data_IF_192846683325
#
_entry.id   IF_192846683325
#
_cell.length_a   1.000
_cell.length_b   1.000
_cell.length_c   1.000
_cell.angle_alpha   90.00
_cell.angle_beta   90.00
_cell.angle_gamma   90.00
#
_symmetry.space_group_name_H-M   'P 1'
#
loop_
_entity.id
_entity.type
_entity.pdbx_description
1 polymer ?
#
# COMPACT_ATOMS: atom_id res chain seq x y z
N UNK A 1 -15.01 9.14 -25.48
CA UNK A 1 -13.38 9.60 -25.37
C UNK A 1 -13.07 8.30 -25.80
N UNK A 2 -12.00 8.19 -26.59
CA UNK A 2 -11.02 6.26 -26.73
C UNK A 2 -10.95 6.18 -25.28
N UNK A 3 -10.88 5.00 -25.00
CA UNK A 3 -10.11 4.37 -23.78
C UNK A 3 -9.80 2.94 -24.37
N UNK A 4 -8.31 2.94 -24.63
CA UNK A 4 -7.65 1.83 -25.13
C UNK A 4 -7.14 0.60 -24.45
N UNK A 5 -7.38 0.95 -22.91
CA UNK A 5 -7.71 -0.02 -22.13
C UNK A 5 -8.79 -0.83 -22.16
N UNK A 6 -10.25 0.28 -22.60
CA UNK A 6 -11.14 -0.86 -22.60
C UNK A 6 -11.15 -1.95 -23.66
N UNK A 7 -10.81 -1.39 -25.17
CA UNK A 7 -10.42 -2.13 -25.86
C UNK A 7 -9.95 -3.38 -25.52
N UNK A 8 -8.49 -3.10 -25.05
CA UNK A 8 -7.74 -4.69 -24.66
C UNK A 8 -8.54 -5.47 -23.54
N UNK A 9 -9.54 -5.35 -22.67
CA UNK A 9 -10.88 -5.93 -21.70
C UNK A 9 -11.74 -6.47 -22.56
N UNK A 10 -11.80 -6.11 -23.87
CA UNK A 10 -12.71 -6.56 -24.54
C UNK A 10 -11.70 -8.12 -25.35
N UNK A 11 -10.52 -7.85 -25.73
CA UNK A 11 -9.72 -8.43 -26.51
C UNK A 11 -9.77 -10.07 -25.20
N UNK A 12 -9.42 -9.56 -24.09
CA UNK A 12 -9.39 -10.79 -23.24
C UNK A 12 -10.70 -11.38 -22.83
N UNK A 13 -12.09 -10.24 -22.57
CA UNK A 13 -12.87 -11.43 -22.69
C UNK A 13 -12.77 -12.71 -23.97
N UNK A 14 -12.65 -12.18 -25.09
CA UNK A 14 -12.57 -12.76 -26.10
C UNK A 14 -11.42 -14.18 -26.01
N UNK A 15 -10.44 -13.73 -25.60
CA UNK A 15 -9.55 -14.67 -25.57
C UNK A 15 -9.71 -15.88 -24.09
N UNK A 16 -10.33 -15.27 -23.78
CA UNK A 16 -10.95 -16.26 -22.42
C UNK A 16 -12.38 -17.39 -23.07
N UNK A 17 -12.88 -17.16 -23.97
CA UNK A 17 -13.65 -18.05 -24.75
C UNK A 17 -15.17 -17.61 -24.46
N UNK A 18 -15.46 -16.12 -24.32
CA UNK A 18 -16.76 -15.23 -23.60
C UNK A 18 -16.87 -14.52 -24.80
N UNK A 19 -18.49 -14.36 -24.60
CA UNK A 19 -19.29 -13.32 -26.09
C UNK A 19 -19.03 -12.26 -25.49
N UNK A 20 -18.61 -11.08 -25.61
CA UNK A 20 -18.48 -9.67 -25.43
C UNK A 20 -19.90 -8.93 -25.75
N UNK A 21 -20.87 -9.83 -26.35
CA UNK A 21 -21.86 -8.90 -26.74
C UNK A 21 -23.32 -9.14 -25.79
N UNK A 22 -22.66 -10.45 -25.14
CA UNK A 22 -23.56 -10.90 -23.74
C UNK A 22 -24.59 -9.70 -22.54
N UNK A 23 -25.29 -9.92 -22.79
CA UNK A 23 -25.84 -8.89 -21.87
C UNK A 23 -24.70 -8.38 -20.29
N UNK A 24 -24.40 -9.69 -19.82
CA UNK A 24 -23.89 -9.12 -18.69
C UNK A 24 -22.29 -8.29 -19.00
N UNK A 25 -21.71 -8.75 -20.29
CA UNK A 25 -20.10 -8.36 -20.65
C UNK A 25 -20.49 -7.66 -21.68
N UNK A 26 -21.72 -6.59 -21.66
CA UNK A 26 -21.68 -5.47 -22.69
C UNK A 26 -20.89 -4.11 -22.16
N UNK A 27 -21.27 -3.80 -20.77
CA UNK A 27 -20.24 -2.90 -19.85
C UNK A 27 -19.01 -3.13 -19.40
N UNK A 28 -18.84 -4.68 -19.54
CA UNK A 28 -17.63 -5.06 -18.42
C UNK A 28 -16.32 -4.39 -18.90
N UNK A 29 -15.82 -4.24 -20.29
CA UNK A 29 -14.49 -3.65 -20.98
C UNK A 29 -14.43 -1.92 -20.60
N UNK A 30 -15.23 -1.53 -20.67
CA UNK A 30 -15.45 -0.26 -19.77
C UNK A 30 -15.13 -0.22 -17.91
N UNK A 31 -16.22 -1.05 -17.61
CA UNK A 31 -15.90 -0.95 -15.85
C UNK A 31 -14.60 -1.31 -15.41
N UNK A 32 -14.10 -2.46 -15.68
CA UNK A 32 -12.78 -3.05 -15.75
C UNK A 32 -11.68 -2.23 -16.08
N UNK A 33 -11.75 -1.64 -17.37
CA UNK A 33 -11.07 -0.29 -17.37
C UNK A 33 -11.09 0.45 -15.98
N UNK A 34 -12.00 1.44 -15.61
CA UNK A 34 -12.16 2.19 -14.85
C UNK A 34 -11.86 1.31 -13.58
N UNK A 35 -11.73 0.60 -13.08
CA UNK A 35 -11.48 -0.44 -12.18
C UNK A 35 -10.32 -0.51 -11.70
N UNK A 36 -8.89 -0.59 -13.04
CA UNK A 36 -8.22 -1.26 -12.73
C UNK A 36 -7.47 0.67 -12.35
N UNK A 37 -7.67 1.77 -13.51
CA UNK A 37 -7.57 2.78 -13.10
C UNK A 37 -7.38 2.76 -12.04
N UNK A 38 -8.59 3.11 -11.09
CA UNK A 38 -8.90 3.25 -10.05
C UNK A 38 -8.00 2.69 -8.79
N UNK A 39 -7.88 1.16 -9.29
CA UNK A 39 -6.36 0.61 -8.38
C UNK A 39 -4.55 0.79 -8.61
N UNK A 40 -4.95 1.33 -9.57
CA UNK A 40 -3.67 1.82 -9.97
C UNK A 40 -3.50 3.58 -9.76
N UNK A 41 -4.44 4.23 -9.11
CA UNK A 41 -4.15 5.91 -9.04
C UNK A 41 -3.19 6.45 -8.53
N UNK A 42 -2.13 5.64 -7.60
CA UNK A 42 -1.03 6.03 -7.28
C UNK A 42 0.14 6.38 -7.89
N UNK A 43 0.54 6.28 -9.04
CA UNK A 43 0.97 6.54 -10.57
C UNK A 43 0.46 8.18 -10.68
N UNK A 44 -0.14 8.23 -10.38
CA UNK A 44 -1.24 10.07 -10.57
C UNK A 44 -0.28 10.62 -9.67
N UNK A 45 -0.15 10.51 -8.52
CA UNK A 45 0.11 10.96 -7.47
C UNK A 45 1.22 11.40 -7.18
N UNK A 46 2.23 12.76 -6.67
CA UNK A 46 3.17 12.92 -6.29
C UNK A 46 3.11 12.98 -4.75
N UNK A 47 4.03 12.66 -3.86
CA UNK A 47 4.35 12.39 -2.73
C UNK A 47 4.09 14.28 -1.86
N UNK A 48 4.92 15.18 -2.72
CA UNK A 48 4.76 16.53 -2.30
C UNK A 48 3.62 17.27 -2.30
N UNK A 49 2.50 16.94 -3.58
CA UNK A 49 1.13 17.15 -3.73
C UNK A 49 0.39 16.55 -2.55
N UNK A 50 0.57 15.28 -2.50
CA UNK A 50 -0.01 14.42 -1.32
C UNK A 50 0.00 15.34 0.09
N UNK A 51 1.45 15.54 0.40
CA UNK A 51 1.99 16.04 1.58
C UNK A 51 1.29 17.86 1.72
N UNK A 52 1.46 18.19 0.70
CA UNK A 52 1.41 19.74 0.82
C UNK A 52 1.22 20.46 2.26
N UNK A 53 2.28 20.53 2.47
CA UNK A 53 2.42 21.38 3.82
C UNK A 53 1.91 21.20 5.04
N UNK A 54 1.37 19.98 5.45
CA UNK A 54 0.96 19.47 6.62
C UNK A 54 2.08 18.76 7.42
N UNK A 55 3.28 19.55 7.60
CA UNK A 55 3.69 19.52 8.53
C UNK A 55 3.96 20.25 9.54
N UNK A 56 3.69 20.14 10.84
CA UNK A 56 3.79 20.95 11.99
C UNK A 56 4.79 21.11 13.24
N UNK A 57 5.20 22.01 13.19
CA UNK A 57 6.25 22.11 14.53
C UNK A 57 5.74 21.39 15.24
N UNK A 58 6.31 20.57 15.90
CA UNK A 58 6.21 19.85 17.71
C UNK A 58 7.51 19.81 18.44
N UNK A 59 6.97 19.94 19.59
CA UNK A 59 8.47 19.89 20.64
C UNK A 59 8.64 18.31 21.09
N UNK A 60 7.78 17.31 20.12
CA UNK A 60 7.60 16.29 21.03
C UNK A 60 8.91 15.11 20.19
N UNK A 61 9.54 14.79 20.73
CA UNK A 61 10.90 13.34 20.19
C UNK A 61 9.92 11.94 20.57
N UNK A 62 8.98 11.76 21.21
CA UNK A 62 8.38 10.42 21.46
C UNK A 62 7.39 9.82 20.35
N UNK A 63 7.26 8.45 20.61
CA UNK A 63 7.22 7.75 18.74
C UNK A 63 5.43 8.00 19.04
N UNK A 64 5.34 8.62 17.16
CA UNK A 64 4.30 8.65 16.70
C UNK A 64 4.33 7.44 15.76
N UNK A 65 2.92 6.48 15.99
CA UNK A 65 2.07 5.35 15.56
C UNK A 65 1.27 5.27 15.17
N UNK A 66 0.77 5.30 13.57
CA UNK A 66 -0.81 4.53 13.02
C UNK A 66 -0.82 3.61 12.66
N UNK A 67 -1.87 2.83 13.66
CA UNK A 67 -2.04 1.63 13.30
C UNK A 67 -2.89 1.22 12.05
N UNK A 68 -3.26 -0.09 11.68
CA UNK A 68 -4.44 -0.35 11.18
C UNK A 68 -5.10 0.13 10.05
N UNK A 69 -3.53 0.59 9.17
CA UNK A 69 -3.85 1.65 7.94
C UNK A 69 -4.62 0.39 6.95
N UNK A 70 -5.70 0.41 6.78
CA UNK A 70 -6.23 -0.85 5.43
C UNK A 70 -5.39 -0.30 4.15
N UNK A 71 -5.35 -1.31 3.21
CA UNK A 71 -4.26 -1.63 2.03
C UNK A 71 -5.05 -2.52 1.10
N UNK A 72 -4.86 -1.76 0.03
CA UNK A 72 -5.59 -2.62 -1.56
C UNK A 72 -4.75 -2.49 -2.22
N UNK A 73 -3.55 -3.73 -3.09
CA UNK A 73 -2.71 -3.08 -4.22
C UNK A 73 -2.93 -4.73 -4.92
N UNK A 74 -2.40 -4.28 -6.29
CA UNK A 74 -2.31 -5.48 -7.23
C UNK A 74 -0.71 -6.20 -7.04
N UNK A 75 -0.58 -7.39 -7.22
CA UNK A 75 0.76 -8.24 -7.28
C UNK A 75 0.99 -7.78 -9.02
N UNK A 76 2.30 -7.02 -9.01
CA UNK A 76 2.84 -6.85 -10.24
C UNK A 76 3.03 -7.89 -11.48
N UNK A 77 3.45 -9.67 -10.63
CA UNK A 77 3.48 -10.53 -11.39
C UNK A 77 1.90 -11.15 -12.13
N UNK A 78 1.21 -10.97 -11.71
CA UNK A 78 -0.27 -11.76 -11.60
C UNK A 78 -1.56 -10.49 -11.44
N UNK A 79 -1.18 -9.29 -11.67
CA UNK A 79 -2.46 -8.14 -11.81
C UNK A 79 -3.60 -9.09 -10.30
N UNK A 80 -2.92 -9.35 -10.12
CA UNK A 80 -4.09 -10.24 -8.66
C UNK A 80 -3.88 -9.17 -7.42
N UNK A 81 -5.21 -9.10 -6.70
CA UNK A 81 -5.06 -8.61 -5.36
C UNK A 81 -4.39 -9.08 -4.60
N UNK A 82 -3.71 -7.80 -3.64
CA UNK A 82 -3.23 -8.30 -1.99
C UNK A 82 -3.99 -7.40 -1.29
N UNK A 83 -4.46 -7.76 0.05
CA UNK A 83 -5.21 -7.04 1.08
C UNK A 83 -4.86 -7.02 2.73
N UNK A 84 -4.69 -6.35 2.89
CA UNK A 84 -4.19 -6.15 4.58
C UNK A 84 -4.03 -4.73 5.02
N UNK A 85 -3.22 -4.62 5.72
CA UNK A 85 -2.92 -3.54 6.64
C UNK A 85 -1.68 -2.97 7.10
N UNK A 86 -1.10 -1.83 6.88
CA UNK A 86 -0.12 -1.40 7.54
C UNK A 86 -0.16 -0.68 8.76
N UNK A 87 1.09 -0.54 9.33
CA UNK A 87 1.32 -0.02 10.94
C UNK A 87 2.50 0.51 10.67
N UNK A 88 2.81 2.12 10.71
CA UNK A 88 3.49 3.12 10.28
C UNK A 88 3.91 3.69 12.06
N UNK A 89 5.35 3.62 11.87
CA UNK A 89 5.45 4.45 13.23
C UNK A 89 7.03 5.18 12.67
N UNK A 90 7.04 6.80 13.23
CA UNK A 90 8.21 7.41 13.53
C UNK A 90 8.61 8.14 14.67
N UNK A 91 9.95 8.41 14.69
CA UNK A 91 10.45 9.35 15.54
C UNK A 91 10.64 10.57 15.26
N UNK A 92 9.89 12.22 15.67
CA UNK A 92 9.57 13.24 15.28
C UNK A 92 10.82 13.83 15.07
N UNK A 93 11.40 15.03 14.90
CA UNK A 93 12.84 15.53 15.07
C UNK A 93 12.44 17.43 14.85
N UNK A 94 11.10 17.21 15.70
CA UNK A 94 11.27 18.86 15.45
C UNK A 94 9.75 19.23 14.42
N UNK A 95 9.12 18.19 13.84
CA UNK A 95 8.01 18.15 12.87
C UNK A 95 7.21 17.26 13.26
N UNK A 96 6.04 16.98 13.10
CA UNK A 96 4.84 16.02 13.21
C UNK A 96 4.47 15.74 11.90
N UNK A 97 3.95 14.97 11.22
CA UNK A 97 2.98 14.79 9.09
C UNK A 97 1.60 14.79 10.39
N UNK A 98 0.85 15.26 9.22
CA UNK A 98 -0.89 15.21 10.00
C UNK A 98 -1.27 13.75 9.64
N UNK A 99 -1.95 13.47 10.53
CA UNK A 99 -2.35 12.09 10.88
C UNK A 99 -3.09 11.11 9.35
N UNK A 100 -3.99 12.07 9.08
CA UNK A 100 -4.20 11.62 7.85
C UNK A 100 -3.27 11.77 6.45
N UNK A 101 -1.95 12.16 6.34
CA UNK A 101 -1.03 12.25 5.66
C UNK A 101 -0.65 10.83 5.58
N UNK A 102 -0.18 10.28 6.68
CA UNK A 102 0.82 8.63 6.49
C UNK A 102 -0.62 7.57 6.25
N UNK A 103 -1.85 7.75 6.44
CA UNK A 103 -2.56 6.71 5.65
C UNK A 103 -2.62 7.20 4.03
N UNK A 104 -2.48 8.34 3.70
CA UNK A 104 -1.94 8.52 2.07
C UNK A 104 -1.38 8.11 1.61
N UNK A 105 -0.34 8.26 1.77
CA UNK A 105 1.08 8.11 1.57
C UNK A 105 0.96 6.14 1.36
N UNK A 106 0.41 6.06 2.21
CA UNK A 106 0.25 3.99 2.41
C UNK A 106 -0.54 3.99 1.28
N UNK A 107 -1.74 4.05 0.81
CA UNK A 107 -2.47 4.23 0.03
C UNK A 107 -1.91 4.64 -1.46
N UNK A 108 -0.86 5.89 -1.77
CA UNK A 108 -0.28 6.13 -2.86
C UNK A 108 0.55 5.10 -3.24
N UNK A 109 0.89 4.47 -2.49
CA UNK A 109 2.04 3.58 -2.92
C UNK A 109 1.33 2.23 -2.94
N UNK A 110 0.25 1.93 -2.20
CA UNK A 110 -0.56 0.66 -2.30
C UNK A 110 -1.38 0.65 -3.56
N UNK A 111 -1.22 1.88 -4.04
CA UNK A 111 -2.36 1.86 -5.30
C UNK A 111 -1.58 2.02 -6.49
N UNK A 112 -0.88 0.85 -6.83
CA UNK A 112 0.35 0.65 -7.90
C UNK A 112 0.26 -1.16 -8.27
N UNK A 113 1.30 -1.14 -9.67
CA UNK A 113 1.45 -2.59 -9.60
C UNK A 113 2.59 -2.64 -8.44
N UNK A 114 2.90 -4.02 -7.79
CA UNK A 114 3.59 -3.68 -6.33
C UNK A 114 3.81 -5.09 -5.75
N UNK A 115 5.40 -5.45 -5.14
CA UNK A 115 5.74 -6.32 -4.46
C UNK A 115 5.70 -6.19 -2.70
N UNK A 116 5.32 -6.75 -1.87
CA UNK A 116 4.85 -5.89 -0.91
C UNK A 116 6.34 -5.96 -0.49
N UNK A 117 6.97 -6.27 -0.18
CA UNK A 117 8.68 -6.02 0.45
C UNK A 117 9.04 -4.43 -0.69
N UNK A 118 8.95 -4.20 -1.50
CA UNK A 118 9.22 -2.85 -1.93
C UNK A 118 7.83 -1.63 -2.06
N UNK A 119 6.89 -2.19 -1.20
CA UNK A 119 5.79 -1.04 -1.11
C UNK A 119 6.30 -0.70 0.25
N UNK A 120 7.00 -1.89 1.68
CA UNK A 120 7.16 -1.74 2.51
C UNK A 120 8.00 -0.52 2.44
N UNK A 121 9.25 -0.79 1.75
CA UNK A 121 10.50 0.02 1.71
C UNK A 121 9.79 1.66 1.29
N UNK A 122 9.26 1.40 0.32
CA UNK A 122 8.97 2.98 -0.35
C UNK A 122 7.98 3.97 0.50
N UNK A 123 7.27 2.99 1.52
CA UNK A 123 6.49 3.66 2.44
C UNK A 123 7.39 4.20 3.46
N UNK A 124 8.07 3.69 3.59
CA UNK A 124 9.15 3.70 4.86
C UNK A 124 10.18 5.17 4.27
N UNK A 125 10.49 5.11 3.41
CA UNK A 125 11.12 6.14 2.62
C UNK A 125 10.77 7.36 2.74
N UNK A 126 9.75 7.04 2.01
CA UNK A 126 8.93 8.63 1.86
C UNK A 126 8.07 9.26 3.46
N UNK A 127 8.10 8.57 4.35
CA UNK A 127 8.09 8.75 5.39
C UNK A 127 9.31 9.57 6.33
N UNK A 128 10.55 9.11 6.27
CA UNK A 128 11.96 9.67 6.65
C UNK A 128 11.98 10.58 5.54
N UNK A 129 11.60 10.29 4.72
CA UNK A 129 12.05 11.74 3.31
C UNK A 129 11.26 13.24 3.89
N UNK A 130 10.00 13.04 3.97
CA UNK A 130 8.78 13.85 4.51
C UNK A 130 9.22 14.64 5.85
N UNK A 131 9.16 13.90 6.86
CA UNK A 131 9.42 14.01 8.18
C UNK A 131 10.76 14.73 8.47
N UNK A 132 11.87 13.44 7.77
CA UNK A 132 13.24 13.50 8.87
C UNK A 132 13.33 13.05 10.03
N UNK A 133 12.59 12.38 10.27
CA UNK A 133 12.70 11.41 11.35
C UNK A 133 13.74 11.17 12.01
N UNK A 134 14.13 10.87 13.34
CA UNK A 134 15.19 9.97 13.35
C UNK A 134 15.37 8.48 13.53
N UNK A 135 14.34 7.89 13.01
CA UNK A 135 13.83 6.71 12.71
C UNK A 135 12.55 6.49 11.90
N UNK A 136 12.16 5.56 11.33
CA UNK A 136 10.80 5.14 10.80
C UNK A 136 10.90 3.54 10.61
N UNK A 137 9.68 3.06 11.29
CA UNK A 137 9.38 1.48 11.25
C UNK A 137 7.73 1.33 10.07
N UNK A 138 8.13 0.55 9.69
CA UNK A 138 6.57 -0.04 8.76
C UNK A 138 6.56 -1.41 8.81
N UNK A 139 5.82 -1.97 9.00
CA UNK A 139 4.95 -3.26 8.67
C UNK A 139 3.91 -3.17 8.29
N UNK A 140 4.04 -4.13 7.10
CA UNK A 140 2.74 -4.71 6.41
C UNK A 140 2.14 -6.09 6.84
N UNK A 141 0.76 -6.16 6.54
CA UNK A 141 0.51 -7.75 7.13
C UNK A 141 -0.40 -7.87 6.12
N UNK A 142 -0.95 -8.94 4.71
CA UNK A 142 -1.18 -8.85 3.94
C UNK A 142 -1.41 -10.48 3.27
N UNK A 143 -3.00 -10.85 2.51
CA UNK A 143 -2.95 -11.97 1.98
C UNK A 143 -3.10 -11.63 0.63
N UNK A 144 -2.46 -12.83 -0.27
CA UNK A 144 -2.15 -13.08 -1.42
C UNK A 144 -3.12 -13.57 -2.48
N UNK A 145 -3.79 -12.40 -3.29
CA UNK A 145 -4.92 -13.54 -4.35
C UNK A 145 -4.27 -14.46 -4.55
N UNK A 146 -3.15 -14.03 -5.65
CA UNK A 146 -2.34 -15.10 -6.12
C UNK A 146 -1.87 -16.16 -5.99
N UNK A 147 -1.76 -16.31 -4.00
CA UNK A 147 -1.46 -17.66 -3.66
C UNK A 147 -2.79 -18.40 -3.21
N UNK A 148 -3.74 -17.80 -3.12
CA UNK A 148 -4.89 -18.35 -2.61
C UNK A 148 -5.99 -18.83 -3.61
N UNK A 149 -6.36 -18.38 -4.71
CA UNK A 149 -7.17 -18.98 -5.55
C UNK A 149 -6.30 -19.99 -6.64
N UNK A 150 -5.22 -19.71 -6.86
CA UNK A 150 -4.01 -20.53 -7.87
C UNK A 150 -2.90 -21.07 -6.98
N UNK A 151 -2.46 -21.51 -8.04
CA UNK A 151 -0.75 -21.51 -7.73
C UNK A 151 -0.88 -22.52 -6.24
N UNK A 152 -0.53 -22.47 -5.57
CA UNK A 152 -0.04 -22.98 -4.15
C UNK A 152 -1.75 -23.44 -3.42
N UNK A 153 -2.57 -22.68 -3.72
CA UNK A 153 -3.90 -22.40 -2.63
C UNK A 153 -4.31 -22.61 -1.41
N UNK A 154 -3.10 -21.28 -0.44
CA UNK A 154 -2.78 -21.78 0.96
C UNK A 154 -3.82 -20.38 0.98
N UNK A 155 -4.81 -21.00 1.56
CA UNK A 155 -5.89 -19.85 2.20
C UNK A 155 -5.80 -19.37 3.08
N UNK A 156 -4.96 -19.77 4.68
CA UNK A 156 -4.49 -18.71 5.71
C UNK A 156 -3.23 -18.63 5.79
N UNK A 157 -2.61 -18.33 4.48
CA UNK A 157 -0.94 -17.76 4.32
C UNK A 157 -0.93 -16.13 4.55
N UNK A 158 -0.51 -15.76 5.22
CA UNK A 158 -0.34 -14.10 5.55
C UNK A 158 1.39 -14.27 5.44
N UNK A 159 1.45 -12.69 4.86
CA UNK A 159 2.76 -12.63 4.31
C UNK A 159 2.70 -11.16 5.03
N UNK A 160 4.06 -11.38 6.17
CA UNK A 160 4.84 -10.12 7.12
C UNK A 160 5.54 -9.22 6.08
N UNK A 161 5.73 -8.10 6.29
CA UNK A 161 7.15 -8.05 5.55
C UNK A 161 7.72 -6.27 6.47
N UNK A 162 8.41 -6.08 7.22
CA UNK A 162 9.35 -5.32 7.93
C UNK A 162 10.48 -4.14 7.51
N UNK A 163 9.97 -3.20 7.48
CA UNK A 163 11.53 -2.25 7.26
C UNK A 163 11.73 -1.24 8.48
N UNK A 164 12.95 -0.91 8.97
CA UNK A 164 13.13 -0.48 10.30
C UNK A 164 14.16 0.85 9.50
N UNK A 165 13.93 1.98 9.90
CA UNK A 165 15.00 2.70 9.43
C UNK A 165 15.62 3.75 10.91
N UNK A 166 16.88 3.97 10.43
CA UNK A 166 16.96 5.48 11.89
C UNK A 166 17.40 4.06 13.28
N UNK A 167 16.81 5.12 14.34
CA UNK A 167 16.96 4.35 15.67
C UNK A 167 15.93 3.44 15.59
N UNK A 168 15.08 2.80 14.76
CA UNK A 168 13.94 1.83 14.88
C UNK A 168 15.29 0.38 14.47
N UNK A 169 16.14 0.87 13.72
CA UNK A 169 16.93 -0.42 13.30
C UNK A 169 18.05 -0.39 14.45
N UNK A 170 18.80 0.77 15.09
CA UNK A 170 20.02 0.73 15.51
C UNK A 170 19.95 0.46 17.00
N UNK A 171 18.60 1.06 17.70
CA UNK A 171 18.37 0.38 19.04
C UNK A 171 17.41 -0.21 19.38
N UNK A 172 17.50 -1.35 19.65
CA UNK A 172 16.88 -2.62 20.24
C UNK A 172 15.64 -2.32 20.60
N UNK A 173 15.79 -1.66 21.91
CA UNK A 173 14.57 -1.23 23.02
C UNK A 173 13.51 -0.46 22.30
N UNK A 174 13.83 0.81 21.09
CA UNK A 174 13.31 1.70 20.77
C UNK A 174 12.21 0.19 19.41
N UNK A 175 13.17 -0.53 18.41
CA UNK A 175 12.16 -1.59 17.98
C UNK A 175 11.38 -2.74 19.05
N UNK A 176 11.70 -2.49 19.43
CA UNK A 176 10.98 -3.73 20.55
C UNK A 176 9.75 -3.25 21.48
N UNK A 177 9.79 -1.97 21.95
CA UNK A 177 9.01 -1.11 21.49
C UNK A 177 7.49 -0.80 21.00
N UNK A 178 7.92 -0.92 19.61
CA UNK A 178 7.23 -0.32 18.17
C UNK A 178 6.78 -1.84 18.15
N UNK A 179 7.05 -3.08 18.33
CA UNK A 179 6.91 -4.22 17.94
C UNK A 179 5.51 -5.21 19.03
N UNK A 180 5.87 -4.47 20.44
CA UNK A 180 5.05 -4.75 21.49
C UNK A 180 3.59 -3.91 21.32
N UNK A 181 3.37 -2.67 20.64
CA UNK A 181 2.57 -2.21 20.46
C UNK A 181 1.44 -2.46 18.71
N UNK A 182 2.14 -3.39 18.48
CA UNK A 182 1.53 -3.57 17.35
C UNK A 182 0.69 -5.21 17.87
N UNK A 183 -0.70 -4.70 16.61
CA UNK A 183 -1.59 -5.49 17.56
C UNK A 183 -1.48 -6.73 17.31
N UNK A 184 -1.75 -7.52 18.52
CA UNK A 184 -1.90 -8.91 18.51
C UNK A 184 -2.99 -9.62 18.01
N UNK A 185 -3.07 -10.11 16.65
CA UNK A 185 -4.11 -10.96 16.36
C UNK A 185 -4.21 -12.47 16.37
N UNK A 186 -5.35 -13.14 16.97
CA UNK A 186 -5.37 -14.85 17.23
C UNK A 186 -5.13 -15.40 16.08
#
# INVERSE_FOLDING_TARGET
>A
MYDPLSEHFHCILQGLGEDPSREGLRDTPQRASKALRYLCHGYDTSLEELVNGALFSSTSDEMVMVQDIELYSLCEHHLLPFIGQAHVAYIPTGKVLGLSKVARIVDMYARRLQIQENLTRQIAEAIQEVTGAAGVAVVIQARHMCMMMRGVEKQNSLMNTSVMLGAFRDCASTRQEFLQLLPRRP
#
